data_IF_180724068889
#
_entry.id   IF_180724068889
#
_cell.length_a   1.000
_cell.length_b   1.000
_cell.length_c   1.000
_cell.angle_alpha   90.00
_cell.angle_beta   90.00
_cell.angle_gamma   90.00
#
_symmetry.space_group_name_H-M   'P 1'
#
loop_
_entity.id
_entity.type
_entity.pdbx_description
1 polymer ?
#
# COMPACT_ATOMS: atom_id res chain seq x y z
N UNK A 1 24.07 28.96 21.21
CA UNK A 1 22.58 28.00 21.43
C UNK A 1 22.78 26.78 20.27
N UNK A 2 22.65 27.68 19.52
CA UNK A 2 22.26 26.68 18.01
C UNK A 2 23.70 26.28 17.13
N UNK A 3 24.92 26.58 17.47
CA UNK A 3 25.59 25.99 16.83
C UNK A 3 26.36 24.73 17.68
N UNK A 4 25.93 24.77 19.41
CA UNK A 4 25.83 23.59 19.72
C UNK A 4 24.88 22.80 19.99
N UNK A 5 23.83 23.14 19.68
CA UNK A 5 22.96 21.84 19.21
C UNK A 5 23.26 21.28 17.95
N UNK A 6 23.26 21.91 17.62
CA UNK A 6 24.14 21.63 15.60
C UNK A 6 25.30 20.61 16.15
N UNK A 7 26.36 20.91 16.37
CA UNK A 7 26.93 19.82 16.99
C UNK A 7 26.73 18.38 17.43
N UNK A 8 25.51 18.61 18.80
CA UNK A 8 25.14 17.38 19.47
C UNK A 8 24.28 17.02 18.56
N UNK A 9 23.84 17.37 17.70
CA UNK A 9 22.91 16.87 16.93
C UNK A 9 23.76 16.07 15.88
N UNK A 10 24.70 16.45 15.00
CA UNK A 10 25.43 16.01 14.38
C UNK A 10 26.41 14.63 14.81
N UNK A 11 26.92 14.81 16.07
CA UNK A 11 27.12 13.43 16.76
C UNK A 11 26.01 12.60 17.12
N UNK A 12 24.99 12.82 17.29
CA UNK A 12 24.19 11.94 17.48
C UNK A 12 23.82 10.87 16.26
N UNK A 13 24.18 11.91 15.04
CA UNK A 13 23.60 11.07 13.36
C UNK A 13 25.00 10.43 12.68
N UNK A 14 25.91 11.25 13.70
CA UNK A 14 27.34 10.23 13.04
C UNK A 14 27.48 8.88 13.90
N UNK A 15 26.95 8.83 15.35
CA UNK A 15 26.95 7.72 16.23
C UNK A 15 25.98 6.20 15.07
N UNK A 16 24.91 7.34 15.21
CA UNK A 16 23.56 6.41 14.22
C UNK A 16 24.24 6.04 12.79
N UNK A 17 24.63 6.60 12.25
CA UNK A 17 25.52 5.83 10.79
C UNK A 17 26.51 4.93 11.23
N UNK A 18 27.22 4.99 12.30
CA UNK A 18 28.69 4.23 12.56
C UNK A 18 27.91 2.38 13.33
N UNK A 19 27.05 2.72 14.13
CA UNK A 19 25.81 1.46 14.35
C UNK A 19 25.91 1.10 13.28
N UNK A 20 24.94 1.66 12.28
CA UNK A 20 24.11 0.90 11.23
C UNK A 20 25.33 0.21 10.05
N UNK A 21 26.48 1.26 10.20
CA UNK A 21 27.85 0.38 9.25
C UNK A 21 27.66 -0.91 9.89
N UNK A 22 28.15 -1.05 11.29
CA UNK A 22 29.00 -2.01 12.26
C UNK A 22 28.06 -3.36 12.11
N UNK A 23 26.47 -3.05 12.20
CA UNK A 23 25.38 -4.22 11.65
C UNK A 23 25.36 -4.76 10.33
N UNK A 24 25.88 -3.59 9.28
CA UNK A 24 25.51 -4.48 8.10
C UNK A 24 27.00 -5.50 8.50
N UNK A 25 28.16 -5.10 8.46
CA UNK A 25 28.94 -5.87 8.75
C UNK A 25 28.94 -6.88 9.19
N UNK A 26 28.83 -7.26 11.15
CA UNK A 26 27.74 -7.94 11.44
C UNK A 26 27.39 -9.34 10.36
N UNK A 27 25.83 -8.52 9.85
CA UNK A 27 24.66 -9.05 9.08
C UNK A 27 26.08 -10.02 7.59
N UNK A 28 26.74 -9.27 7.13
CA UNK A 28 27.66 -9.71 5.86
C UNK A 28 28.92 -11.11 6.39
N UNK A 29 28.75 -10.70 7.86
CA UNK A 29 29.56 -12.18 8.59
C UNK A 29 28.85 -13.39 8.82
N UNK A 30 27.27 -13.34 8.77
CA UNK A 30 26.16 -14.28 9.37
C UNK A 30 26.36 -14.04 10.83
N UNK A 31 26.19 -13.17 11.19
CA UNK A 31 26.58 -12.62 13.20
C UNK A 31 24.74 -12.05 13.05
N UNK A 32 24.16 -12.51 14.45
CA UNK A 32 22.86 -11.58 14.58
C UNK A 32 23.67 -10.20 15.27
N UNK A 33 22.84 -9.18 14.87
CA UNK A 33 22.98 -7.82 15.25
C UNK A 33 22.49 -8.01 17.01
N UNK A 34 23.02 -7.38 17.74
CA UNK A 34 22.78 -7.31 19.44
C UNK A 34 22.05 -5.78 19.84
N UNK A 35 21.44 -5.67 20.67
CA UNK A 35 20.92 -4.77 21.31
C UNK A 35 21.86 -2.97 20.90
N UNK A 36 23.12 -3.33 21.44
CA UNK A 36 23.79 -2.47 21.32
C UNK A 36 24.47 -1.68 20.12
N UNK A 37 24.07 -2.81 18.86
CA UNK A 37 24.26 -2.13 17.87
C UNK A 37 23.03 -1.17 17.12
N UNK A 38 22.13 -0.96 17.93
CA UNK A 38 21.03 0.09 17.72
C UNK A 38 21.07 1.30 18.60
N UNK A 39 20.74 2.31 17.99
CA UNK A 39 20.77 3.73 18.90
C UNK A 39 19.14 3.76 19.54
N UNK A 40 18.81 3.62 20.92
CA UNK A 40 17.94 3.80 21.38
C UNK A 40 17.15 5.11 21.85
N UNK A 41 18.49 5.74 22.08
CA UNK A 41 17.85 7.78 21.89
C UNK A 41 16.80 8.06 20.96
N UNK A 42 16.04 8.68 21.25
CA UNK A 42 15.34 9.87 19.88
C UNK A 42 16.73 11.35 19.83
N UNK A 43 16.81 11.37 18.57
CA UNK A 43 17.41 12.78 18.33
C UNK A 43 17.56 14.16 19.41
N UNK A 44 18.21 14.62 19.89
CA UNK A 44 18.63 15.80 20.43
C UNK A 44 17.39 16.53 19.91
N UNK A 45 16.35 17.17 20.73
CA UNK A 45 15.43 18.38 20.33
C UNK A 45 16.06 19.59 20.96
N UNK A 46 15.94 20.45 19.88
CA UNK A 46 15.94 22.20 20.05
C UNK A 46 15.20 22.59 21.59
N UNK A 47 15.61 22.99 22.00
CA UNK A 47 15.20 23.47 23.75
C UNK A 47 15.81 25.18 23.52
N UNK A 48 16.25 25.78 22.88
CA UNK A 48 16.97 27.10 22.91
C UNK A 48 15.77 27.97 22.30
N UNK A 49 16.24 29.40 22.40
CA UNK A 49 15.36 30.37 21.88
C UNK A 49 14.68 30.22 20.58
N UNK A 50 13.41 30.87 20.14
CA UNK A 50 13.08 30.30 19.26
C UNK A 50 13.59 31.39 18.18
N UNK A 51 13.65 31.31 16.77
CA UNK A 51 14.12 31.83 15.57
C UNK A 51 13.67 33.15 15.85
N UNK A 52 14.20 34.54 15.85
CA UNK A 52 13.85 35.85 15.27
C UNK A 52 12.78 35.91 14.70
N UNK A 53 11.70 36.62 14.31
CA UNK A 53 10.67 36.65 13.70
C UNK A 53 11.13 37.33 12.04
N UNK A 54 11.99 38.17 11.98
CA UNK A 54 12.97 38.91 10.99
C UNK A 54 13.52 38.06 9.96
N UNK A 55 13.81 36.58 10.22
CA UNK A 55 14.58 35.74 9.40
C UNK A 55 13.41 35.08 8.37
N UNK A 56 12.30 34.86 9.38
CA UNK A 56 11.26 34.60 8.44
C UNK A 56 10.72 35.49 7.50
N UNK A 57 10.78 36.72 7.46
CA UNK A 57 10.56 37.52 6.94
C UNK A 57 11.27 37.92 5.34
N UNK A 58 12.01 38.04 5.39
CA UNK A 58 13.42 37.98 3.68
C UNK A 58 13.30 36.23 3.25
N UNK A 59 12.59 35.27 3.67
CA UNK A 59 12.42 34.00 2.67
C UNK A 59 11.50 34.49 1.89
N UNK A 60 11.75 34.88 0.56
CA UNK A 60 10.57 34.76 -0.72
C UNK A 60 9.81 34.00 0.00
N UNK A 61 8.39 34.10 -0.42
CA UNK A 61 7.41 33.15 0.18
C UNK A 61 7.09 32.36 -1.10
N UNK A 62 7.32 31.22 -0.91
CA UNK A 62 7.13 30.49 -1.63
C UNK A 62 5.35 30.60 -2.14
N UNK A 63 5.48 31.00 -3.54
CA UNK A 63 3.83 31.17 -3.74
C UNK A 63 3.09 30.23 -3.43
N UNK A 64 2.40 30.42 -2.57
CA UNK A 64 1.96 29.38 -2.16
C UNK A 64 0.87 28.81 -2.64
N UNK A 65 0.86 27.48 -3.05
CA UNK A 65 0.50 27.11 -3.94
C UNK A 65 -0.83 26.87 -3.37
N UNK A 66 -1.78 26.91 -3.78
CA UNK A 66 -3.58 27.01 -3.62
C UNK A 66 -3.46 25.67 -2.99
N UNK A 67 -4.41 26.01 -2.06
CA UNK A 67 -4.51 24.26 -1.34
C UNK A 67 -4.91 23.78 -2.07
N UNK A 68 -4.19 22.38 -2.42
CA UNK A 68 -4.64 21.27 -3.05
C UNK A 68 -6.02 20.94 -2.54
N UNK A 69 -7.07 21.03 -3.57
CA UNK A 69 -8.76 20.55 -3.43
C UNK A 69 -8.01 19.98 -2.44
N UNK A 70 -9.21 19.98 -0.91
CA UNK A 70 -9.34 18.18 -0.30
C UNK A 70 -9.23 17.37 -0.55
N UNK A 71 -8.77 16.01 -0.58
CA UNK A 71 -8.81 15.27 -1.46
C UNK A 71 -10.64 14.62 -1.11
N UNK A 72 -11.38 14.18 -1.78
CA UNK A 72 -12.71 14.03 -1.51
C UNK A 72 -12.32 12.46 -1.06
N UNK A 73 -12.45 12.25 0.76
CA UNK A 73 -12.57 10.98 0.82
C UNK A 73 -13.62 10.46 1.20
N UNK A 74 -14.04 8.94 0.58
CA UNK A 74 -15.29 8.41 0.84
C UNK A 74 -15.33 7.55 1.54
N UNK A 75 -16.52 7.01 2.43
CA UNK A 75 -16.58 5.72 3.17
C UNK A 75 -16.74 4.72 2.71
N UNK A 76 -16.49 3.71 2.33
CA UNK A 76 -16.51 1.90 2.21
C UNK A 76 -18.06 1.72 1.73
N UNK A 77 -19.35 2.23 2.33
CA UNK A 77 -20.65 2.50 2.05
C UNK A 77 -20.78 3.26 0.73
N UNK A 78 -20.30 3.83 0.29
CA UNK A 78 -20.23 4.70 -1.05
C UNK A 78 -19.86 3.59 -2.49
N UNK A 79 -18.62 3.35 -2.03
CA UNK A 79 -18.04 2.33 -3.26
C UNK A 79 -18.96 0.98 -3.57
N UNK A 80 -19.14 0.52 -2.27
CA UNK A 80 -20.35 -0.72 -2.73
C UNK A 80 -21.78 -0.23 -3.11
N UNK A 81 -22.08 0.68 -2.64
CA UNK A 81 -23.38 1.87 -3.37
C UNK A 81 -23.16 2.14 -5.07
N UNK A 82 -21.90 2.58 -5.35
CA UNK A 82 -21.32 2.74 -6.63
C UNK A 82 -21.34 1.45 -7.44
N UNK A 83 -20.87 0.20 -6.72
CA UNK A 83 -20.75 -0.87 -7.27
C UNK A 83 -22.26 -1.26 -7.46
N UNK A 84 -22.81 -1.69 -7.02
CA UNK A 84 -24.73 -1.75 -7.26
C UNK A 84 -24.88 -0.84 -7.95
N UNK A 85 -25.26 0.08 -8.05
CA UNK A 85 -25.69 0.97 -9.11
C UNK A 85 -24.98 1.00 -10.33
N UNK A 86 -24.04 1.06 -10.86
CA UNK A 86 -23.63 1.15 -12.20
C UNK A 86 -23.33 -0.32 -12.61
N UNK A 87 -23.08 -1.42 -11.70
CA UNK A 87 -22.36 -2.60 -12.09
C UNK A 87 -23.39 -3.68 -11.68
N UNK A 88 -24.68 -3.82 -11.12
CA UNK A 88 -25.33 -4.85 -10.52
C UNK A 88 -24.13 -5.98 -9.34
N UNK A 89 -23.18 -4.81 -9.17
CA UNK A 89 -22.30 -5.60 -7.93
C UNK A 89 -22.50 -5.49 -6.87
N UNK A 90 -22.64 -6.50 -5.98
CA UNK A 90 -22.26 -6.37 -4.64
C UNK A 90 -21.34 -7.17 -4.02
N UNK A 91 -20.35 -6.76 -3.54
CA UNK A 91 -19.02 -7.75 -2.82
C UNK A 91 -19.65 -8.74 -2.19
N UNK A 92 -18.94 -9.82 -2.49
CA UNK A 92 -18.86 -11.16 -1.64
C UNK A 92 -18.28 -10.84 -0.14
N UNK A 93 -19.07 -11.05 0.92
CA UNK A 93 -18.37 -11.05 2.36
C UNK A 93 -18.22 -11.66 2.92
N UNK A 94 -17.06 -12.12 3.02
CA UNK A 94 -16.56 -13.48 3.88
C UNK A 94 -16.08 -13.27 5.28
N UNK A 95 -16.22 -13.97 5.69
CA UNK A 95 -15.67 -14.09 7.40
C UNK A 95 -14.04 -13.73 7.15
N UNK A 96 -13.38 -12.89 8.26
CA UNK A 96 -12.27 -12.36 8.30
C UNK A 96 -10.96 -13.54 8.20
N UNK A 97 -11.56 -14.90 9.00
CA UNK A 97 -10.76 -15.80 8.69
C UNK A 97 -10.82 -16.19 7.62
N UNK A 98 -11.58 -16.45 6.62
CA UNK A 98 -11.85 -17.41 5.43
C UNK A 98 -11.45 -16.03 3.99
N UNK A 99 -11.28 -15.00 4.14
CA UNK A 99 -10.39 -13.78 3.67
C UNK A 99 -8.99 -13.74 3.71
N UNK A 100 -8.63 -14.07 4.97
CA UNK A 100 -7.27 -14.74 5.25
C UNK A 100 -6.84 -15.65 4.66
N UNK A 101 -7.63 -16.56 4.83
CA UNK A 101 -7.34 -17.50 3.77
C UNK A 101 -6.83 -17.33 1.90
N UNK A 102 -8.07 -16.95 1.82
CA UNK A 102 -7.81 -16.86 0.55
C UNK A 102 -7.14 -15.94 -0.34
N UNK A 103 -6.53 -14.82 0.62
CA UNK A 103 -5.26 -13.86 0.64
C UNK A 103 -3.88 -14.66 0.41
N UNK A 104 -4.10 -15.12 1.53
CA UNK A 104 -2.68 -16.27 1.95
C UNK A 104 -2.45 -16.97 0.80
N UNK A 105 -3.53 -17.82 0.63
CA UNK A 105 -3.68 -18.82 -0.91
C UNK A 105 -2.97 -18.21 -1.90
N UNK A 106 -3.81 -16.78 -2.45
CA UNK A 106 -3.11 -16.48 -3.66
C UNK A 106 -1.85 -16.05 -3.59
N UNK A 107 -1.80 -15.05 -2.40
CA UNK A 107 -0.10 -14.63 -2.39
C UNK A 107 1.19 -15.97 -2.43
N UNK A 108 0.60 -17.23 -2.30
CA UNK A 108 1.93 -18.28 -1.82
C UNK A 108 1.34 -18.57 -3.11
N UNK A 109 0.87 -18.90 -4.35
CA UNK A 109 0.18 -18.96 -5.82
C UNK A 109 1.01 -18.01 -6.29
N UNK A 110 1.31 -17.00 -6.19
CA UNK A 110 2.11 -15.91 -6.34
C UNK A 110 3.35 -15.89 -6.28
N UNK A 111 4.18 -16.69 -5.03
CA UNK A 111 5.57 -17.03 -5.00
C UNK A 111 5.92 -16.33 -3.79
N UNK A 112 4.96 -15.66 -2.81
CA UNK A 112 5.17 -15.21 -2.09
C UNK A 112 5.84 -16.24 -0.41
N UNK A 113 6.65 -15.38 0.52
CA UNK A 113 6.43 -16.03 1.79
C UNK A 113 5.41 -15.87 2.64
N UNK A 114 5.42 -17.04 3.09
CA UNK A 114 4.81 -16.66 4.84
C UNK A 114 5.16 -15.29 5.18
N UNK A 115 6.59 -15.43 5.39
CA UNK A 115 7.26 -13.82 6.47
C UNK A 115 6.60 -12.69 5.40
N UNK A 116 7.28 -12.52 4.34
CA UNK A 116 6.43 -11.48 3.47
C UNK A 116 5.32 -11.22 3.31
N UNK A 117 4.14 -12.26 3.55
CA UNK A 117 2.62 -11.72 3.57
C UNK A 117 2.42 -10.99 5.15
N UNK A 118 2.87 -11.99 6.03
CA UNK A 118 2.81 -11.24 7.62
C UNK A 118 3.02 -10.20 7.88
N UNK A 119 4.38 -9.72 7.52
CA UNK A 119 4.96 -8.29 7.77
C UNK A 119 3.85 -6.99 6.55
N UNK A 120 3.80 -7.55 5.55
CA UNK A 120 2.84 -6.22 5.03
C UNK A 120 1.35 -6.60 5.58
N UNK A 121 0.98 -7.52 5.84
CA UNK A 121 -0.46 -7.14 6.74
C UNK A 121 0.04 -6.46 7.88
N UNK A 122 0.86 -6.86 9.01
CA UNK A 122 1.40 -6.68 10.12
C UNK A 122 1.56 -4.66 10.13
N UNK A 123 2.26 -4.18 9.03
CA UNK A 123 2.41 -3.03 9.27
C UNK A 123 0.87 -2.49 8.88
N UNK A 124 0.61 -2.63 7.20
CA UNK A 124 -0.53 -1.77 6.96
C UNK A 124 -1.78 -2.11 7.85
N UNK A 125 -1.88 -2.92 8.59
CA UNK A 125 -3.01 -2.87 9.57
C UNK A 125 -2.52 -3.03 11.20
N UNK A 126 -1.94 -2.54 11.59
CA UNK A 126 -1.33 -2.67 12.64
C UNK A 126 -1.37 -4.43 13.60
N UNK A 127 -2.01 -4.79 12.70
CA UNK A 127 -1.91 -6.66 13.13
C UNK A 127 -2.95 -6.64 13.42
N UNK A 128 -3.97 -6.01 13.68
CA UNK A 128 -5.47 -6.33 13.94
C UNK A 128 -6.56 -5.69 13.34
N UNK A 129 -5.84 -5.63 11.93
CA UNK A 129 -7.17 -4.87 11.23
C UNK A 129 -7.65 -5.88 10.14
N UNK A 130 -9.31 -5.23 9.98
CA UNK A 130 -9.71 -5.91 9.01
C UNK A 130 -9.48 -6.42 7.45
N UNK A 131 -9.90 -7.29 6.80
CA UNK A 131 -10.09 -7.37 5.17
C UNK A 131 -11.07 -6.38 4.57
N UNK A 132 -11.69 -5.47 5.39
CA UNK A 132 -12.37 -4.04 4.99
C UNK A 132 -12.32 -2.92 5.68
N UNK A 133 -11.29 -2.60 6.76
CA UNK A 133 -10.67 -1.81 7.00
C UNK A 133 -10.18 -0.50 6.81
N UNK A 134 -10.87 0.65 6.87
CA UNK A 134 -10.38 2.25 6.34
C UNK A 134 -9.68 2.87 7.02
N UNK A 135 -9.02 3.24 7.13
CA UNK A 135 -8.13 4.52 8.12
C UNK A 135 -8.97 5.36 8.90
N UNK A 136 -8.99 5.69 9.84
CA UNK A 136 -10.31 6.95 10.20
C UNK A 136 -11.52 6.20 10.84
N UNK A 137 -11.84 4.76 10.58
CA UNK A 137 -12.87 4.46 10.94
C UNK A 137 -12.49 2.96 12.01
N UNK A 138 -13.22 2.64 13.35
CA UNK A 138 -12.82 2.36 13.89
C UNK A 138 -13.72 1.06 13.34
N UNK A 139 -12.85 -0.48 13.18
CA UNK A 139 -13.25 -1.49 12.80
C UNK A 139 -14.51 -1.86 13.77
N UNK A 140 -14.42 -1.82 15.11
CA UNK A 140 -15.45 -2.62 15.82
C UNK A 140 -16.90 -1.85 16.38
N UNK A 141 -16.49 -0.91 16.23
CA UNK A 141 -18.19 0.56 15.78
C UNK A 141 -18.24 0.72 14.80
N UNK A 142 -17.73 0.93 13.73
CA UNK A 142 -17.95 1.59 12.41
C UNK A 142 -18.11 3.37 12.60
N UNK A 143 -17.54 3.60 13.59
CA UNK A 143 -17.40 4.99 14.00
C UNK A 143 -16.15 5.69 13.48
N UNK A 144 -16.12 6.71 12.91
CA UNK A 144 -15.32 7.93 12.94
C UNK A 144 -15.67 8.50 11.71
N UNK A 145 -14.25 8.88 10.68
CA UNK A 145 -14.81 9.32 9.51
C UNK A 145 -13.48 8.63 8.79
N UNK A 146 -13.42 8.72 7.63
CA UNK A 146 -12.45 7.46 6.65
C UNK A 146 -11.00 9.53 6.74
N UNK A 147 -10.25 9.05 6.45
CA UNK A 147 -9.06 9.83 6.54
C UNK A 147 -7.95 9.44 5.20
N UNK A 148 -8.23 8.15 4.95
CA UNK A 148 -7.74 7.78 3.43
C UNK A 148 -8.98 6.93 2.50
N UNK A 149 -8.57 6.68 1.41
CA UNK A 149 -9.29 6.08 0.86
C UNK A 149 -8.82 4.92 0.17
N UNK A 150 -7.54 4.42 0.99
CA UNK A 150 -6.94 2.81 1.15
C UNK A 150 -7.76 2.07 2.30
N UNK A 151 -8.08 1.05 1.59
CA UNK A 151 -9.12 -0.09 2.15
C UNK A 151 -7.86 -1.55 2.04
N UNK A 152 -8.55 -2.77 3.08
CA UNK A 152 -7.90 -3.65 3.34
C UNK A 152 -6.56 -4.02 3.72
N UNK A 153 -6.18 -5.15 3.37
CA UNK A 153 -5.16 -5.73 4.24
C UNK A 153 -3.88 -5.04 3.36
N UNK A 154 -3.73 -4.54 2.08
CA UNK A 154 -3.14 -4.23 1.32
C UNK A 154 -2.75 -2.76 1.29
N UNK A 155 -3.83 -2.09 1.97
CA UNK A 155 -4.26 -0.55 1.89
C UNK A 155 -3.79 -0.08 0.45
N UNK A 156 -4.98 -0.77 -0.34
CA UNK A 156 -5.03 0.09 -1.69
C UNK A 156 -5.48 1.27 -1.73
N UNK A 157 -5.30 2.32 -2.27
CA UNK A 157 -6.18 3.53 -2.21
C UNK A 157 -6.64 3.29 -3.97
N UNK A 158 -7.80 4.16 -4.14
CA UNK A 158 -8.91 3.96 -5.18
C UNK A 158 -8.51 4.05 -6.08
N UNK A 159 -7.34 4.84 -6.46
CA UNK A 159 -6.31 5.00 -7.73
C UNK A 159 -5.70 4.04 -8.17
N UNK A 160 -4.91 3.29 -7.26
CA UNK A 160 -4.99 1.74 -7.23
C UNK A 160 -5.66 0.83 -7.85
N UNK A 161 -6.51 1.01 -7.63
CA UNK A 161 -7.85 0.04 -7.75
C UNK A 161 -8.17 -0.14 -9.23
N UNK A 162 -8.52 1.25 -9.57
CA UNK A 162 -8.57 2.18 -11.07
C UNK A 162 -7.07 1.25 -11.83
N UNK A 163 -6.33 1.21 -11.20
CA UNK A 163 -5.13 0.59 -12.17
C UNK A 163 -5.03 -0.54 -12.34
N UNK A 164 -5.23 -1.53 -11.42
CA UNK A 164 -5.18 -2.95 -11.10
C UNK A 164 -6.17 -3.53 -12.37
N UNK A 165 -7.50 -2.97 -12.06
CA UNK A 165 -8.85 -3.53 -13.24
C UNK A 165 -7.81 -2.87 -14.87
N UNK A 166 -7.26 -2.29 -15.22
CA UNK A 166 -7.02 -1.46 -16.05
C UNK A 166 -5.60 -2.64 -16.73
N UNK A 167 -4.78 -2.67 -16.16
CA UNK A 167 -3.89 -3.82 -16.09
C UNK A 167 -3.77 -5.20 -16.27
N UNK A 168 -4.59 -5.55 -15.19
CA UNK A 168 -4.55 -6.73 -14.68
C UNK A 168 -5.80 -7.53 -14.50
N UNK A 169 -7.02 -6.72 -14.99
CA UNK A 169 -8.55 -7.04 -14.89
C UNK A 169 -8.71 -8.75 -15.99
N UNK A 170 -7.66 -8.25 -17.00
CA UNK A 170 -8.99 -9.39 -18.25
C UNK A 170 -8.05 -10.83 -17.23
N UNK A 171 -6.52 -10.64 -16.23
CA UNK A 171 -6.23 -11.42 -15.72
C UNK A 171 -6.89 -12.18 -14.51
N UNK A 172 -7.63 -11.23 -13.34
CA UNK A 172 -8.54 -11.72 -12.63
C UNK A 172 -9.80 -12.32 -13.22
N UNK A 173 -10.26 -11.51 -14.14
CA UNK A 173 -11.51 -12.62 -14.36
C UNK A 173 -11.04 -14.27 -14.68
N UNK A 174 -9.92 -14.15 -15.89
CA UNK A 174 -9.68 -15.30 -16.38
C UNK A 174 -9.09 -16.67 -15.02
N UNK A 175 -8.86 -15.69 -14.02
CA UNK A 175 -8.37 -16.74 -12.94
C UNK A 175 -9.96 -17.15 -11.89
N UNK A 176 -10.94 -16.03 -12.14
CA UNK A 176 -12.37 -16.55 -11.54
C UNK A 176 -12.80 -17.52 -12.28
N UNK A 177 -12.57 -17.36 -13.65
CA UNK A 177 -13.12 -18.33 -15.00
C UNK A 177 -12.39 -19.75 -14.18
N UNK A 178 -11.32 -19.77 -13.76
CA UNK A 178 -10.21 -20.82 -13.76
C UNK A 178 -10.62 -21.75 -12.15
N UNK A 179 -11.45 -21.05 -11.24
CA UNK A 179 -11.84 -21.27 -9.98
C UNK A 179 -13.28 -21.68 -10.22
N UNK A 180 -13.94 -21.34 -11.31
CA UNK A 180 -15.36 -21.70 -11.60
C UNK A 180 -15.41 -23.03 -12.26
N UNK A 181 -14.24 -23.31 -12.93
CA UNK A 181 -13.97 -24.65 -13.48
C UNK A 181 -13.69 -26.04 -12.54
N UNK A 182 -13.00 -25.32 -11.28
CA UNK A 182 -12.57 -26.31 -10.42
C UNK A 182 -13.75 -26.49 -9.26
N UNK A 183 -14.61 -25.60 -9.40
CA UNK A 183 -15.76 -25.88 -8.05
C UNK A 183 -16.81 -26.73 -8.89
N UNK A 184 -17.38 -27.60 -7.67
CA UNK A 184 -18.74 -28.81 -7.97
C UNK A 184 -19.83 -28.18 -8.03
N UNK A 185 -20.24 -26.91 -7.04
CA UNK A 185 -21.38 -26.54 -6.64
C UNK A 185 -21.62 -25.61 -7.98
N UNK A 186 -22.75 -25.46 -9.00
CA UNK A 186 -23.30 -25.31 -10.18
C UNK A 186 -23.61 -23.62 -9.99
N UNK A 187 -23.98 -23.54 -8.32
CA UNK A 187 -24.31 -22.07 -8.38
C UNK A 187 -23.41 -20.98 -8.00
N UNK A 188 -22.62 -21.98 -7.17
CA UNK A 188 -20.59 -21.27 -7.34
C UNK A 188 -20.57 -20.74 -8.48
N UNK A 189 -20.39 -21.38 -9.28
CA UNK A 189 -19.58 -22.00 -10.42
C UNK A 189 -19.96 -20.73 -11.32
N UNK A 190 -21.90 -20.77 -11.45
CA UNK A 190 -22.22 -19.32 -11.98
C UNK A 190 -21.91 -18.05 -11.21
N UNK A 191 -21.89 -18.10 -10.11
CA UNK A 191 -21.46 -16.62 -9.49
C UNK A 191 -20.19 -16.17 -10.03
N UNK A 192 -19.42 -17.15 -10.11
CA UNK A 192 -17.62 -16.85 -10.00
C UNK A 192 -17.75 -16.53 -11.75
N UNK A 193 -18.38 -16.93 -12.68
CA UNK A 193 -18.57 -16.59 -13.89
C UNK A 193 -19.20 -15.29 -14.47
N UNK A 194 -20.36 -15.07 -13.77
CA UNK A 194 -20.75 -13.44 -14.02
C UNK A 194 -19.95 -12.42 -13.00
N UNK A 195 -19.31 -13.12 -11.71
CA UNK A 195 -18.43 -12.03 -11.57
C UNK A 195 -17.41 -12.10 -12.57
N UNK A 196 -17.14 -12.65 -13.40
CA UNK A 196 -16.03 -11.88 -14.25
C UNK A 196 -16.02 -11.55 -14.96
N UNK A 197 -17.43 -11.62 -15.72
CA UNK A 197 -18.13 -10.91 -16.81
C UNK A 197 -17.71 -9.34 -16.20
N UNK A 198 -19.13 -9.27 -15.13
CA UNK A 198 -18.88 -7.98 -14.60
C UNK A 198 -17.25 -7.07 -14.78
N UNK A 199 -16.38 -8.36 -14.03
CA UNK A 199 -15.26 -7.24 -13.94
C UNK A 199 -14.60 -7.29 -15.14
N UNK A 200 -15.21 -7.80 -16.37
CA UNK A 200 -14.82 -7.22 -17.86
C UNK A 200 -15.33 -6.40 -18.41
N UNK A 201 -17.03 -5.84 -17.60
CA UNK A 201 -17.30 -4.48 -17.80
C UNK A 201 -16.60 -3.35 -17.27
N UNK A 202 -16.54 -3.74 -16.13
CA UNK A 202 -15.85 -2.75 -15.45
C UNK A 202 -14.01 -2.37 -15.98
N UNK A 203 -13.26 -3.39 -16.51
CA UNK A 203 -12.15 -3.13 -16.97
C UNK A 203 -12.40 -2.21 -18.42
N UNK A 204 -13.87 -2.92 -19.32
CA UNK A 204 -14.05 -1.89 -20.51
C UNK A 204 -13.87 -0.56 -20.24
N UNK A 205 -14.80 -0.11 -19.63
CA UNK A 205 -14.89 1.23 -18.97
C UNK A 205 -13.64 1.19 -18.36
N UNK A 206 -13.03 1.49 -17.83
CA UNK A 206 -11.66 1.94 -16.98
C UNK A 206 -10.46 1.74 -17.93
N UNK A 207 -10.17 1.47 -19.54
CA UNK A 207 -9.11 1.40 -20.41
C UNK A 207 -9.26 2.27 -21.22
N UNK A 208 -10.36 2.99 -21.09
CA UNK A 208 -10.71 4.24 -21.63
C UNK A 208 -10.28 5.34 -21.25
N UNK A 209 -9.45 5.20 -19.80
CA UNK A 209 -9.07 6.35 -18.74
C UNK A 209 -7.49 6.19 -19.39
N UNK A 210 -6.73 7.25 -19.36
CA UNK A 210 -5.54 6.99 -20.06
C UNK A 210 -4.61 6.73 -18.60
N UNK A 211 -3.43 5.95 -19.20
CA UNK A 211 -2.88 4.91 -17.81
C UNK A 211 -1.52 6.14 -17.74
N UNK A 212 -2.42 6.77 -16.18
CA UNK A 212 -1.51 8.00 -15.57
C UNK A 212 -1.99 7.59 -14.15
N UNK A 213 -1.37 7.93 -13.00
CA UNK A 213 -1.41 8.36 -11.69
C UNK A 213 -3.02 9.14 -11.78
N UNK A 214 -2.68 10.78 -12.05
CA UNK A 214 -3.67 11.67 -12.35
C UNK A 214 -4.88 11.08 -12.77
N UNK A 215 -5.14 10.72 -13.94
CA UNK A 215 -6.05 10.18 -14.57
C UNK A 215 -6.97 9.18 -13.79
N UNK A 216 -6.68 7.98 -13.41
CA UNK A 216 -6.75 6.82 -12.55
C UNK A 216 -7.50 7.55 -11.41
N UNK A 217 -7.03 8.52 -10.55
CA UNK A 217 -7.58 9.65 -9.60
C UNK A 217 -8.91 10.33 -9.87
N UNK A 218 -8.65 10.86 -10.85
CA UNK A 218 -9.96 11.67 -11.44
C UNK A 218 -10.80 10.60 -11.62
N UNK A 219 -10.40 9.17 -12.07
CA UNK A 219 -11.77 8.58 -12.69
C UNK A 219 -12.06 7.91 -11.55
N UNK A 220 -11.17 7.42 -10.46
CA UNK A 220 -11.67 6.82 -9.31
C UNK A 220 -12.77 7.39 -8.56
N UNK A 221 -12.94 9.22 -8.76
CA UNK A 221 -13.86 10.18 -8.03
C UNK A 221 -15.52 9.92 -8.82
N UNK A 222 -14.96 9.00 -10.20
CA UNK A 222 -16.43 8.99 -11.27
C UNK A 222 -17.44 7.65 -10.10
N UNK A 223 -18.79 7.95 -10.19
CA UNK A 223 -19.32 6.38 -9.90
C UNK A 223 -18.98 5.20 -11.00
N UNK A 224 -18.61 4.93 -11.78
CA UNK A 224 -17.77 3.93 -12.68
C UNK A 224 -16.62 3.48 -11.76
N UNK A 225 -15.47 4.56 -11.22
CA UNK A 225 -14.37 4.65 -10.69
C UNK A 225 -14.56 4.26 -9.18
N UNK A 226 -15.31 4.94 -8.63
CA UNK A 226 -15.86 4.09 -7.30
C UNK A 226 -16.31 2.66 -6.91
N UNK A 227 -16.92 2.09 -8.06
CA UNK A 227 -17.44 1.15 -8.08
C UNK A 227 -16.29 0.08 -7.95
N UNK A 228 -15.15 0.42 -9.05
CA UNK A 228 -14.10 -0.51 -9.25
C UNK A 228 -13.36 -0.57 -7.79
N UNK A 229 -12.99 0.51 -6.70
CA UNK A 229 -12.60 0.52 -5.15
C UNK A 229 -13.74 -0.67 -4.51
N UNK A 230 -14.48 -0.93 -4.48
CA UNK A 230 -15.49 -1.87 -3.94
C UNK A 230 -14.95 -3.55 -4.30
N UNK A 231 -14.28 -3.42 -5.66
CA UNK A 231 -13.83 -5.02 -5.83
C UNK A 231 -13.09 -5.31 -4.35
N UNK A 232 -12.38 -4.32 -4.00
CA UNK A 232 -11.34 -4.99 -2.93
C UNK A 232 -11.50 -5.61 -1.42
N UNK A 233 -12.93 -5.11 -1.76
CA UNK A 233 -14.09 -6.08 -0.42
C UNK A 233 -14.51 -7.33 -0.71
N UNK A 234 -14.88 -7.72 -1.86
CA UNK A 234 -14.58 -8.73 -2.56
C UNK A 234 -14.43 -10.01 -2.16
N UNK A 235 -14.83 -11.34 -1.69
CA UNK A 235 -13.95 -12.24 -0.93
C UNK A 235 -12.97 -12.83 -2.14
N UNK A 236 -13.58 -12.93 -3.61
CA UNK A 236 -12.88 -13.72 -4.54
C UNK A 236 -12.22 -12.89 -5.24
N UNK A 237 -12.28 -11.49 -5.18
CA UNK A 237 -11.43 -10.55 -6.34
C UNK A 237 -10.93 -9.71 -5.56
N UNK A 238 -11.28 -9.04 -3.90
CA UNK A 238 -10.28 -8.58 -3.41
C UNK A 238 -8.96 -9.18 -3.25
N UNK A 239 -8.46 -10.49 -2.59
CA UNK A 239 -7.17 -11.22 -2.29
C UNK A 239 -6.65 -11.02 -3.82
N UNK A 240 -7.23 -11.53 -5.29
CA UNK A 240 -6.14 -10.85 -6.65
C UNK A 240 -5.86 -9.78 -6.78
N UNK A 241 -6.53 -9.05 -6.35
CA UNK A 241 -6.04 -7.26 -6.91
C UNK A 241 -4.93 -6.80 -5.49
N UNK A 242 -5.10 -7.49 -4.08
CA UNK A 242 -4.31 -6.56 -3.06
C UNK A 242 -2.83 -7.76 -3.58
N UNK A 243 -3.19 -8.69 -3.69
CA UNK A 243 -1.81 -9.45 -3.34
C UNK A 243 -1.15 -9.20 -4.92
N UNK A 244 -2.00 -9.22 -6.15
CA UNK A 244 -1.04 -8.22 -7.54
C UNK A 244 -0.42 -7.19 -7.39
N UNK A 245 -0.99 -6.19 -6.87
CA UNK A 245 -0.05 -5.03 -6.54
C UNK A 245 1.33 -5.30 -5.84
N UNK A 246 1.22 -6.38 -4.63
CA UNK A 246 2.57 -6.22 -4.53
C UNK A 246 3.39 -7.00 -4.77
N UNK A 247 2.46 -7.92 -6.04
CA UNK A 247 3.53 -8.77 -7.04
C UNK A 247 4.48 -7.89 -8.05
N UNK A 248 3.35 -6.90 -8.62
CA UNK A 248 4.40 -5.52 -9.29
C UNK A 248 5.27 -5.35 -8.94
N UNK A 249 4.56 -4.68 -7.59
CA UNK A 249 5.78 -4.07 -6.50
C UNK A 249 7.63 -4.91 -6.42
N UNK A 250 7.06 -6.07 -6.47
CA UNK A 250 8.39 -7.48 -6.68
C UNK A 250 8.79 -7.72 -8.29
N UNK A 251 8.37 -7.45 -8.72
CA UNK A 251 8.41 -7.59 -10.13
C UNK A 251 9.10 -6.62 -10.64
N UNK A 252 8.91 -5.11 -9.90
CA UNK A 252 9.55 -3.86 -10.24
C UNK A 252 10.88 -3.59 -9.92
N UNK A 253 11.27 -4.60 -8.44
CA UNK A 253 12.68 -4.43 -7.86
C UNK A 253 13.06 -5.55 -8.85
N UNK A 254 12.84 -6.67 -9.08
CA UNK A 254 13.62 -8.16 -10.22
C UNK A 254 13.84 -7.58 -11.41
N UNK A 255 13.42 -6.50 -11.83
CA UNK A 255 13.37 -6.00 -13.27
C UNK A 255 14.90 -5.01 -13.17
N UNK A 256 15.18 -4.52 -11.96
CA UNK A 256 16.18 -3.50 -11.44
C UNK A 256 17.30 -4.32 -10.73
N UNK A 257 17.47 -5.51 -10.89
CA UNK A 257 18.73 -6.43 -10.05
C UNK A 257 18.17 -6.59 -8.83
N UNK A 258 17.00 -6.53 -7.96
CA UNK A 258 16.71 -7.21 -6.92
C UNK A 258 15.82 -8.05 -6.47
N UNK A 259 17.05 -10.02 -6.93
CA UNK A 259 16.34 -10.72 -7.27
C UNK A 259 15.28 -10.96 -6.12
N UNK A 260 15.44 -10.88 -4.73
CA UNK A 260 15.12 -10.92 -3.37
C UNK A 260 14.10 -10.02 -2.87
N UNK A 261 13.15 -9.76 -2.17
CA UNK A 261 13.03 -8.79 -1.15
C UNK A 261 12.66 -10.00 -0.03
N UNK A 262 13.13 -9.16 1.60
CA UNK A 262 12.67 -9.45 2.73
C UNK A 262 11.05 -8.89 3.18
N UNK A 263 10.39 -9.21 3.40
CA UNK A 263 9.12 -8.76 3.85
C UNK A 263 8.93 -7.21 4.24
N UNK A 264 9.83 -7.06 5.13
CA UNK A 264 10.70 -5.60 5.17
C UNK A 264 11.09 -4.42 3.73
N UNK A 265 11.84 -5.03 3.23
CA UNK A 265 11.64 -4.36 1.84
C UNK A 265 10.31 -4.27 1.03
N UNK A 266 9.89 -5.49 1.04
CA UNK A 266 8.54 -5.28 0.38
C UNK A 266 7.33 -4.54 0.81
N UNK A 267 7.71 -4.20 2.39
CA UNK A 267 6.74 -3.31 3.04
C UNK A 267 6.91 -1.80 2.33
N UNK A 268 8.33 -1.55 2.40
CA UNK A 268 8.95 -0.06 2.04
C UNK A 268 8.41 0.15 1.00
N UNK A 269 8.93 -0.96 -0.24
CA UNK A 269 8.70 -0.54 -0.97
C UNK A 269 6.77 -0.25 -1.75
N UNK A 270 6.61 -1.08 -1.02
CA UNK A 270 4.31 -0.82 -0.99
C UNK A 270 3.85 0.46 -0.13
N UNK A 271 5.03 0.85 0.65
CA UNK A 271 4.57 2.04 1.59
C UNK A 271 4.73 3.61 0.24
N UNK A 272 6.17 3.66 0.26
CA UNK A 272 6.76 4.94 -0.27
C UNK A 272 6.70 4.77 -2.28
N UNK A 273 5.89 3.56 -2.28
CA UNK A 273 6.01 3.45 -3.92
C UNK A 273 7.11 2.57 -4.87
N UNK A 274 7.40 1.91 -5.88
CA UNK A 274 8.23 1.43 -6.12
C UNK A 274 9.63 1.39 -6.09
N UNK A 275 9.48 2.89 -7.01
CA UNK A 275 10.79 3.71 -7.35
C UNK A 275 11.37 4.08 -5.94
N UNK A 276 10.50 4.62 -5.37
CA UNK A 276 11.40 5.60 -4.03
C UNK A 276 11.67 4.25 -3.07
N UNK A 277 10.93 3.41 -2.61
CA UNK A 277 10.84 2.45 -1.88
C UNK A 277 11.92 1.69 -2.22
N UNK A 278 12.99 1.32 -3.52
CA UNK A 278 13.51 0.62 -4.15
C UNK A 278 15.03 1.46 -3.67
N UNK A 279 15.10 2.52 -3.45
CA UNK A 279 16.03 3.66 -3.36
C UNK A 279 16.05 3.62 -1.87
N UNK A 280 15.07 3.52 -0.84
CA UNK A 280 15.03 3.28 0.50
C UNK A 280 15.70 2.39 0.75
N UNK A 281 15.99 1.07 -0.03
CA UNK A 281 16.47 -0.18 0.65
C UNK A 281 17.88 -0.21 -0.19
N UNK A 282 18.23 -0.01 -1.27
CA UNK A 282 19.08 0.63 -1.37
C UNK A 282 20.27 0.89 -0.57
N UNK A 283 21.71 -0.10 -0.13
CA UNK A 283 22.26 0.65 0.19
C UNK A 283 22.60 2.00 0.04
N UNK A 284 22.03 3.03 0.81
CA UNK A 284 22.50 4.46 0.49
C UNK A 284 23.58 4.76 -0.13
N UNK A 285 23.89 5.68 -1.50
CA UNK A 285 25.11 5.22 -2.96
C UNK A 285 26.65 4.75 -1.73
N UNK A 286 26.86 4.11 -2.94
CA UNK A 286 28.12 3.53 -2.97
C UNK A 286 29.19 4.76 -3.34
N UNK A 287 28.54 5.75 -3.17
CA UNK A 287 29.25 6.99 -3.50
C UNK A 287 28.92 8.26 -2.53
N UNK A 288 28.61 8.16 -1.56
CA UNK A 288 28.50 9.78 -0.53
C UNK A 288 29.97 9.74 -0.24
N UNK A 289 31.00 10.55 -0.25
CA UNK A 289 31.92 10.99 0.33
C UNK A 289 32.23 10.92 1.93
#
# INVERSE_FOLDING_TARGET
ARGAFARTLDGYWATTVDKRKARRQKIGRGEAPTRDDYVWTQPPKYAGPAEPKTIVAKLPKKKSRPPARADIILPIADYVAAARDEYDFEPLRLSEAEFKRAYAAEALSLGFTADQIVRVFALETGGMGTHDMQSGIDPDTGRGKPISTAVGYAQLVDANSVGQVVEHGARFAARLRQRADAVSSAARRRALRLKGETLLAMRADAVTVPNSWSDHKAYALTPKGMALHALNLDGDVGPLMQVRKLRDTYDFARKRGRARLTGAELEMMNLAGPQSGLEMIEPAARDVP
#
